data_IF_293021083381
#
_entry.id   IF_293021083381
#
_cell.length_a   1.000
_cell.length_b   1.000
_cell.length_c   1.000
_cell.angle_alpha   90.00
_cell.angle_beta   90.00
_cell.angle_gamma   90.00
#
_symmetry.space_group_name_H-M   'P 1'
#
loop_
_entity.id
_entity.type
_entity.pdbx_description
1 polymer ?
#
# COMPACT_ATOMS: atom_id res chain seq x y z
N UNK A 1 9.86 -4.97 20.21
CA UNK A 1 9.41 -6.08 20.71
C UNK A 1 9.61 -6.42 21.96
N UNK A 2 11.09 -7.03 22.34
CA UNK A 2 11.46 -6.88 23.84
C UNK A 2 11.79 -5.34 24.37
N UNK A 3 11.84 -4.64 23.88
CA UNK A 3 12.50 -2.91 24.71
C UNK A 3 10.92 -2.96 25.61
N UNK A 4 9.49 -3.08 24.29
CA UNK A 4 8.13 -2.37 24.96
C UNK A 4 6.72 -3.28 25.01
N UNK A 5 7.60 -4.70 25.62
CA UNK A 5 6.58 -5.89 25.40
C UNK A 5 6.77 -7.05 25.96
N UNK A 6 7.92 -6.76 27.38
CA UNK A 6 8.52 -7.33 27.78
C UNK A 6 7.28 -8.68 28.44
N UNK A 7 5.89 -8.49 28.89
CA UNK A 7 5.75 -9.07 29.39
C UNK A 7 4.67 -9.70 28.69
N UNK A 8 4.65 -9.86 27.39
CA UNK A 8 3.99 -10.41 26.76
C UNK A 8 4.96 -11.60 25.80
N UNK A 9 6.46 -11.56 26.18
CA UNK A 9 7.43 -12.38 25.27
C UNK A 9 7.31 -14.00 25.42
N UNK A 10 6.37 -14.08 26.40
CA UNK A 10 6.03 -15.75 26.58
C UNK A 10 4.29 -16.03 26.63
N UNK A 11 3.73 -15.26 25.69
CA UNK A 11 2.40 -15.32 25.05
C UNK A 11 2.47 -15.82 23.75
N UNK A 12 2.79 -17.41 23.48
CA UNK A 12 2.62 -17.85 22.32
C UNK A 12 0.99 -17.57 21.62
N UNK A 13 0.35 -16.73 21.83
CA UNK A 13 -1.09 -16.52 21.03
C UNK A 13 -0.71 -14.71 20.07
N UNK A 14 -0.05 -14.54 20.71
CA UNK A 14 0.64 -13.37 20.47
C UNK A 14 1.74 -13.14 19.21
N UNK A 15 2.69 -14.34 19.73
CA UNK A 15 3.59 -14.52 18.66
C UNK A 15 3.11 -14.72 17.14
N UNK A 16 1.83 -15.79 16.96
CA UNK A 16 1.46 -16.58 16.48
C UNK A 16 0.45 -15.75 15.80
N UNK A 17 -0.17 -14.96 16.15
CA UNK A 17 -0.47 -13.72 15.41
C UNK A 17 0.16 -12.82 14.57
N UNK A 18 0.93 -12.35 15.45
CA UNK A 18 2.11 -11.39 14.43
C UNK A 18 2.60 -12.51 13.31
N UNK A 19 3.35 -13.50 13.42
CA UNK A 19 3.78 -14.59 12.37
C UNK A 19 3.07 -14.64 11.51
N UNK A 20 1.61 -14.55 11.28
CA UNK A 20 0.61 -15.38 10.63
C UNK A 20 0.05 -13.90 9.83
N UNK A 21 0.19 -13.10 10.64
CA UNK A 21 -0.13 -11.63 10.08
C UNK A 21 -1.83 -11.31 10.58
N UNK A 22 -2.20 -12.14 11.74
CA UNK A 22 -3.23 -11.57 12.01
C UNK A 22 -3.94 -10.79 12.95
N UNK A 23 -3.07 -9.93 13.57
CA UNK A 23 -3.44 -8.73 14.37
C UNK A 23 -4.22 -8.12 14.15
N UNK A 24 -4.64 -8.05 12.89
CA UNK A 24 -5.72 -6.92 12.71
C UNK A 24 -7.31 -7.63 13.36
N UNK A 25 -6.84 -8.90 13.24
CA UNK A 25 -8.07 -9.84 13.92
C UNK A 25 -8.36 -10.05 14.93
N UNK A 26 -7.55 -9.23 16.36
CA UNK A 26 -7.84 -9.67 17.21
C UNK A 26 -8.98 -8.19 17.73
N UNK A 27 -9.91 -8.29 18.20
CA UNK A 27 -10.97 -7.85 19.14
C UNK A 27 -10.45 -6.68 19.88
N UNK A 28 -9.61 -7.85 20.91
CA UNK A 28 -9.53 -7.33 22.46
C UNK A 28 -7.63 -7.14 22.66
N UNK A 29 -6.94 -6.55 21.73
CA UNK A 29 -5.67 -6.33 21.84
C UNK A 29 -5.18 -5.88 22.85
N UNK A 30 -4.26 -6.59 23.18
CA UNK A 30 -3.22 -5.85 24.50
C UNK A 30 -2.75 -4.30 24.33
N UNK A 31 -2.31 -3.78 23.06
CA UNK A 31 -1.63 -3.23 22.59
C UNK A 31 -2.88 -1.67 22.30
N UNK A 32 -2.35 -0.85 22.42
CA UNK A 32 -3.68 0.61 22.01
C UNK A 32 -3.10 0.88 20.54
N UNK A 33 -3.89 0.86 19.74
CA UNK A 33 -3.64 1.16 17.91
C UNK A 33 -3.72 0.15 17.00
N UNK A 34 -2.81 0.43 16.17
CA UNK A 34 -2.89 -0.23 14.62
C UNK A 34 -1.68 -1.77 14.82
N UNK A 35 -1.07 -1.81 16.23
CA UNK A 35 -0.59 -2.59 16.48
C UNK A 35 0.68 -2.54 17.79
N UNK A 36 1.39 -3.57 18.02
CA UNK A 36 2.16 -3.70 19.41
C UNK A 36 3.50 -2.41 19.25
N UNK A 37 3.53 -1.88 19.95
CA UNK A 37 4.55 -0.24 20.10
C UNK A 37 5.76 -0.79 19.06
N UNK A 38 6.00 0.22 18.34
CA UNK A 38 7.10 0.36 17.00
C UNK A 38 7.04 -0.83 16.02
N UNK A 39 5.47 -1.23 16.29
CA UNK A 39 5.05 -2.76 15.52
C UNK A 39 3.69 -2.08 14.33
N UNK A 40 2.93 -0.61 14.62
CA UNK A 40 1.82 -0.26 14.68
C UNK A 40 1.35 -0.62 13.06
N UNK A 41 2.54 -0.05 12.37
CA UNK A 41 2.46 0.11 10.74
C UNK A 41 1.96 -1.02 9.88
N UNK A 42 2.28 -1.98 10.49
CA UNK A 42 2.62 -3.85 9.76
C UNK A 42 0.79 -4.26 9.71
N UNK A 43 -0.04 -3.11 10.22
CA UNK A 43 -1.38 -3.50 10.18
C UNK A 43 -1.57 -3.68 8.59
N UNK A 44 -0.80 -2.44 7.86
CA UNK A 44 -1.11 -3.01 6.18
C UNK A 44 -0.75 -4.20 5.51
N UNK A 45 0.64 -4.68 6.40
CA UNK A 45 1.30 -6.26 6.03
C UNK A 45 -0.15 -7.45 6.03
N UNK A 46 -0.67 -7.12 7.25
CA UNK A 46 -1.71 -8.29 7.22
C UNK A 46 -3.14 -7.90 6.04
N UNK A 47 -3.56 -6.86 5.65
CA UNK A 47 -4.26 -6.74 4.36
C UNK A 47 -3.43 -6.75 3.19
N UNK A 48 -2.12 -6.64 3.20
CA UNK A 48 -1.60 -7.34 1.76
C UNK A 48 -1.45 -8.76 1.72
N UNK A 49 -1.25 -9.16 2.84
CA UNK A 49 -1.86 -10.58 3.05
C UNK A 49 -2.87 -11.44 2.68
N UNK A 50 -3.82 -10.88 3.45
CA UNK A 50 -4.62 -10.71 3.07
C UNK A 50 -5.58 -10.68 1.24
N UNK A 51 -5.37 -9.76 1.09
CA UNK A 51 -5.39 -9.30 -0.54
C UNK A 51 -5.14 -10.66 -1.56
N UNK A 52 -3.89 -10.64 -0.90
CA UNK A 52 -3.05 -11.73 -2.68
C UNK A 52 -3.61 -13.21 -2.03
N UNK A 53 -4.22 -13.34 -1.08
CA UNK A 53 -5.42 -14.78 -0.60
C UNK A 53 -6.51 -14.78 -1.17
N UNK A 54 -6.44 -13.83 -1.61
CA UNK A 54 -7.84 -13.44 -1.73
C UNK A 54 -8.04 -12.89 -3.35
N UNK A 55 -7.08 -12.41 -3.60
CA UNK A 55 -6.62 -12.18 -5.42
C UNK A 55 -7.26 -13.11 -6.54
N UNK A 56 -6.89 -14.54 -5.95
CA UNK A 56 -7.29 -15.72 -7.18
C UNK A 56 -8.53 -15.30 -7.72
N UNK A 57 -9.38 -15.17 -5.97
CA UNK A 57 -10.89 -15.61 -6.43
C UNK A 57 -11.47 -14.20 -7.01
N UNK A 58 -11.08 -12.77 -6.28
CA UNK A 58 -11.52 -11.42 -6.87
C UNK A 58 -10.96 -11.62 -8.53
N UNK A 59 -9.96 -12.34 -8.71
CA UNK A 59 -9.26 -12.16 -10.75
C UNK A 59 -10.53 -12.77 -11.28
N UNK A 60 -10.87 -14.13 -10.82
CA UNK A 60 -12.08 -15.22 -11.27
C UNK A 60 -13.17 -14.64 -11.55
N UNK A 61 -14.02 -13.65 -10.31
CA UNK A 61 -14.73 -13.33 -10.42
C UNK A 61 -15.10 -11.96 -11.61
N UNK A 62 -13.83 -11.44 -11.35
CA UNK A 62 -13.82 -10.46 -12.48
C UNK A 62 -13.62 -10.83 -13.53
N UNK A 63 -12.62 -11.59 -13.85
CA UNK A 63 -13.14 -12.36 -15.33
C UNK A 63 -14.29 -12.82 -15.90
N UNK A 64 -14.50 -13.92 -15.29
CA UNK A 64 -16.50 -13.99 -15.21
C UNK A 64 -16.96 -13.01 -15.77
N UNK A 65 -17.24 -11.72 -15.17
CA UNK A 65 -17.67 -10.73 -14.99
C UNK A 65 -17.36 -10.41 -16.55
N UNK A 66 -16.61 -9.86 -16.53
CA UNK A 66 -15.81 -9.28 -17.67
C UNK A 66 -16.28 -9.69 -18.92
N UNK A 67 -15.84 -11.30 -19.03
CA UNK A 67 -16.45 -12.05 -20.55
C UNK A 67 -17.73 -12.38 -20.64
N UNK A 68 -18.61 -12.70 -19.56
CA UNK A 68 -20.09 -11.45 -20.16
C UNK A 68 -20.38 -10.82 -21.11
N UNK A 69 -19.37 -9.81 -21.39
CA UNK A 69 -19.12 -8.42 -22.16
C UNK A 69 -18.74 -9.47 -24.07
N UNK A 70 -19.18 -10.46 -24.07
CA UNK A 70 -18.08 -11.30 -25.65
C UNK A 70 -16.56 -10.98 -25.64
N UNK A 71 -16.74 -11.33 -26.93
CA UNK A 71 -14.92 -11.27 -27.63
C UNK A 71 -14.46 -9.90 -27.56
N UNK A 72 -15.59 -8.79 -27.33
CA UNK A 72 -14.89 -7.45 -27.55
C UNK A 72 -13.81 -6.73 -26.27
N UNK A 73 -12.71 -6.48 -26.96
CA UNK A 73 -11.89 -5.53 -25.62
C UNK A 73 -12.00 -4.95 -25.19
N UNK A 74 -12.71 -3.86 -25.88
CA UNK A 74 -12.95 -2.32 -25.04
C UNK A 74 -14.30 -2.64 -23.64
N UNK A 75 -14.60 -3.52 -24.41
CA UNK A 75 -16.38 -4.02 -23.74
C UNK A 75 -15.89 -4.67 -22.56
N UNK A 76 -14.99 -5.45 -22.28
CA UNK A 76 -14.11 -6.10 -20.85
C UNK A 76 -13.78 -5.46 -20.21
N UNK A 77 -12.70 -4.42 -20.96
CA UNK A 77 -12.16 -3.39 -19.89
C UNK A 77 -12.71 -2.43 -19.39
N UNK A 78 -14.05 -1.86 -20.12
CA UNK A 78 -14.98 -1.24 -19.27
C UNK A 78 -16.00 -1.96 -18.35
N UNK A 79 -16.13 -3.30 -18.47
CA UNK A 79 -16.79 -4.08 -17.23
C UNK A 79 -15.60 -4.70 -16.00
N UNK A 80 -14.52 -4.68 -16.30
CA UNK A 80 -13.29 -4.78 -15.42
C UNK A 80 -13.27 -3.57 -14.65
N UNK A 81 -13.46 -2.45 -15.23
CA UNK A 81 -13.21 -0.93 -14.13
C UNK A 81 -14.37 -0.75 -13.85
N UNK A 82 -15.53 -1.31 -14.18
CA UNK A 82 -16.74 -1.24 -13.57
C UNK A 82 -17.25 -1.78 -12.26
N UNK A 83 -16.51 -3.08 -12.32
CA UNK A 83 -15.93 -4.10 -11.36
C UNK A 83 -15.34 -3.67 -10.38
N UNK A 84 -14.13 -2.86 -10.78
CA UNK A 84 -13.46 -2.15 -9.72
C UNK A 84 -13.92 -0.97 -8.93
N UNK A 85 -14.86 -0.24 -9.90
CA UNK A 85 -15.43 0.69 -9.30
C UNK A 85 -16.13 0.27 -8.06
N UNK A 86 -17.20 -0.54 -8.43
CA UNK A 86 -17.74 -1.70 -7.24
C UNK A 86 -17.37 -2.18 -6.13
N UNK A 87 -16.16 -3.02 -6.12
CA UNK A 87 -15.04 -3.43 -5.48
C UNK A 87 -14.47 -2.11 -4.56
N UNK A 88 -14.08 -0.91 -5.09
CA UNK A 88 -14.20 0.40 -4.03
C UNK A 88 -15.60 0.80 -3.25
N UNK A 89 -16.76 0.66 -3.96
CA UNK A 89 -17.78 1.27 -3.37
C UNK A 89 -17.78 0.55 -2.05
N UNK A 90 -18.11 -0.80 -2.17
CA UNK A 90 -17.72 -1.83 -0.99
C UNK A 90 -16.99 -1.49 0.04
N UNK A 91 -15.48 -0.50 -0.64
CA UNK A 91 -15.12 -0.08 0.76
C UNK A 91 -15.65 1.02 1.67
N UNK A 92 -16.75 2.02 1.04
CA UNK A 92 -17.18 2.69 1.60
C UNK A 92 -18.27 2.74 2.45
N UNK A 93 -19.11 1.33 1.93
CA UNK A 93 -20.00 0.47 2.57
C UNK A 93 -19.30 0.03 3.98
N UNK A 94 -18.49 -0.45 3.84
CA UNK A 94 -17.99 -0.99 5.13
C UNK A 94 -17.33 -0.44 6.40
N UNK A 95 -17.33 0.86 5.49
CA UNK A 95 -16.81 2.14 6.46
C UNK A 95 -17.99 2.14 7.17
N UNK A 96 -19.22 2.66 6.46
CA UNK A 96 -20.42 2.47 7.28
C UNK A 96 -20.55 1.68 8.42
N UNK A 97 -20.66 0.34 7.82
CA UNK A 97 -20.96 -0.69 8.68
C UNK A 97 -19.92 -0.56 9.92
N UNK A 98 -18.55 -0.28 9.69
CA UNK A 98 -17.62 0.10 10.95
C UNK A 98 -18.51 0.71 11.96
N UNK A 99 -19.23 2.04 12.00
CA UNK A 99 -19.92 2.42 12.74
C UNK A 99 -21.64 2.49 13.10
N UNK A 100 -22.37 1.05 12.29
CA UNK A 100 -23.91 0.99 12.68
C UNK A 100 -23.83 -0.49 12.33
N UNK A 101 -24.65 -1.03 13.55
CA UNK A 101 -25.43 -0.27 14.63
C UNK A 101 -24.58 -0.14 15.96
N UNK A 102 -23.24 -0.66 16.17
CA UNK A 102 -22.22 -0.42 17.05
C UNK A 102 -21.13 0.23 15.97
N UNK A 103 -19.87 1.04 17.45
CA UNK A 103 -18.71 1.67 16.38
C UNK A 103 -18.18 0.38 17.29
N UNK A 104 -16.93 -0.63 16.02
CA UNK A 104 -16.33 -1.14 15.60
C UNK A 104 -15.12 -0.89 15.16
N UNK A 105 -13.98 -0.31 15.32
CA UNK A 105 -12.76 0.08 15.22
C UNK A 105 -11.91 -0.63 14.18
N UNK A 106 -11.66 -2.24 15.08
CA UNK A 106 -10.87 -2.87 14.52
C UNK A 106 -11.71 -3.07 12.72
N UNK A 107 -12.54 -3.06 12.47
CA UNK A 107 -13.02 -3.29 11.12
C UNK A 107 -12.64 -2.02 10.51
N UNK A 108 -11.67 -1.37 10.65
CA UNK A 108 -11.07 0.05 10.13
C UNK A 108 -9.58 -0.42 9.08
N UNK A 109 -9.12 -1.73 9.89
CA UNK A 109 -7.95 -2.41 9.28
C UNK A 109 -7.86 -3.56 8.06
N UNK A 110 -9.57 -3.46 8.14
CA UNK A 110 -9.76 -4.80 7.41
C UNK A 110 -9.91 -4.96 5.65
N UNK A 111 -9.23 -5.86 5.09
CA UNK A 111 -9.25 -5.87 3.56
C UNK A 111 -10.31 -5.13 2.63
N UNK A 112 -12.28 -5.75 3.36
CA UNK A 112 -13.01 -4.56 2.81
C UNK A 112 -12.71 -3.39 2.43
N UNK A 113 -12.39 -2.69 3.53
CA UNK A 113 -12.46 -1.05 3.51
C UNK A 113 -11.28 -0.95 2.79
N UNK A 114 -10.27 -1.69 2.94
CA UNK A 114 -8.69 -1.22 2.28
C UNK A 114 -8.83 -1.68 0.92
N UNK A 115 -9.68 -2.28 0.05
CA UNK A 115 -9.70 -2.55 -1.17
C UNK A 115 -9.65 -1.34 -2.36
N UNK A 116 -10.29 -0.23 -1.20
CA UNK A 116 -10.51 1.32 -2.26
C UNK A 116 -9.29 2.01 -2.56
N UNK A 117 -7.82 1.60 -1.85
CA UNK A 117 -6.43 1.51 -1.78
C UNK A 117 -5.98 0.69 -3.13
N UNK A 118 -6.16 -0.53 -3.68
CA UNK A 118 -5.58 -1.50 -4.67
C UNK A 118 -6.32 -1.59 -5.64
N UNK A 119 -8.06 -0.45 -6.03
CA UNK A 119 -8.33 -0.95 -6.70
C UNK A 119 -8.13 0.33 -7.70
N UNK A 120 -7.47 1.54 -7.49
CA UNK A 120 -7.27 2.27 -8.58
C UNK A 120 -5.90 2.30 -9.19
N UNK A 121 -4.41 1.35 -8.64
CA UNK A 121 -3.25 0.34 -9.38
C UNK A 121 -4.11 -0.46 -10.46
N UNK A 122 -4.92 -1.40 -9.68
CA UNK A 122 -5.48 -2.74 -10.93
C UNK A 122 -6.35 -1.92 -11.72
N UNK A 123 -6.85 -0.53 -11.68
CA UNK A 123 -7.41 -0.13 -12.92
C UNK A 123 -6.27 0.68 -13.77
N UNK A 124 -5.54 1.45 -13.10
CA UNK A 124 -4.55 1.62 -14.05
C UNK A 124 -4.32 0.63 -14.73
N UNK A 125 -3.69 -0.88 -14.21
CA UNK A 125 -3.14 -1.96 -15.03
C UNK A 125 -4.06 -2.53 -16.05
N UNK A 126 -5.35 -2.34 -16.09
CA UNK A 126 -6.30 -2.60 -17.02
C UNK A 126 -6.39 -1.28 -18.14
N UNK A 127 -6.22 0.16 -17.82
CA UNK A 127 -5.95 1.35 -18.67
C UNK A 127 -4.91 0.82 -19.33
N UNK A 128 -3.77 0.73 -19.05
CA UNK A 128 -2.31 0.50 -19.50
C UNK A 128 -2.17 -0.71 -20.21
N UNK A 129 -3.02 -2.06 -20.09
CA UNK A 129 -3.13 -2.88 -21.33
C UNK A 129 -4.44 -2.56 -22.07
N UNK A 130 -5.33 -1.72 -22.38
CA UNK A 130 -6.16 -1.86 -23.11
C UNK A 130 -5.62 -0.70 -23.70
N UNK A 131 -5.02 0.44 -23.64
CA UNK A 131 -4.41 1.56 -24.31
C UNK A 131 -3.33 1.24 -25.30
N UNK A 132 -2.77 -0.16 -25.03
CA UNK A 132 -1.75 -1.20 -25.74
C UNK A 132 -2.43 -1.54 -27.39
N UNK A 133 -3.99 -2.17 -26.53
CA UNK A 133 -4.19 -2.78 -28.02
C UNK A 133 -5.30 -1.84 -28.86
N UNK A 134 -5.81 -0.68 -27.97
CA UNK A 134 -6.68 0.26 -29.49
C UNK A 134 -5.55 1.64 -28.90
N UNK A 135 -4.67 1.76 -29.54
CA UNK A 135 -3.83 3.21 -29.49
C UNK A 135 -4.31 4.39 -29.82
N UNK A 136 -6.06 4.83 -30.47
CA UNK A 136 -6.34 5.55 -30.47
C UNK A 136 -8.10 5.61 -29.52
N UNK A 137 -8.24 4.59 -28.90
CA UNK A 137 -9.33 4.34 -28.08
C UNK A 137 -9.25 5.28 -27.06
N UNK A 138 -10.04 5.31 -26.07
CA UNK A 138 -10.13 6.41 -25.00
C UNK A 138 -9.06 6.37 -23.41
N UNK A 139 -8.59 4.65 -23.51
CA UNK A 139 -7.88 4.35 -22.56
C UNK A 139 -6.33 4.63 -23.15
N UNK A 140 -5.68 5.09 -24.45
CA UNK A 140 -4.66 5.57 -24.98
C UNK A 140 -4.94 7.00 -24.89
N UNK A 141 -5.83 7.59 -24.82
CA UNK A 141 -5.99 9.38 -24.83
C UNK A 141 -5.64 9.62 -23.37
N UNK A 142 -6.43 8.66 -22.36
CA UNK A 142 -6.19 8.97 -20.95
C UNK A 142 -4.49 9.03 -20.32
N UNK A 143 -4.03 7.98 -21.26
CA UNK A 143 -2.44 7.86 -21.06
C UNK A 143 -1.58 8.63 -21.43
N UNK A 144 -1.90 9.46 -22.89
CA UNK A 144 -1.22 10.63 -23.23
C UNK A 144 -1.73 11.88 -22.50
N UNK A 145 -3.08 12.00 -21.88
CA UNK A 145 -3.02 12.91 -20.86
C UNK A 145 -2.76 13.40 -19.59
N UNK A 146 -2.15 11.61 -19.17
CA UNK A 146 -1.27 11.46 -18.19
C UNK A 146 -0.20 11.99 -18.10
N UNK A 147 0.45 11.37 -19.36
CA UNK A 147 1.86 11.76 -19.75
C UNK A 147 2.30 13.07 -19.85
N UNK A 148 1.01 13.73 -20.38
CA UNK A 148 1.48 15.47 -21.01
C UNK A 148 1.27 15.83 -19.57
N UNK A 149 0.67 16.09 -18.66
CA UNK A 149 0.71 16.88 -17.45
C UNK A 149 1.16 15.63 -16.07
N UNK A 150 1.88 15.02 -16.22
CA UNK A 150 2.36 14.30 -14.97
C UNK A 150 2.18 15.22 -13.77
N UNK A 151 2.86 16.72 -13.49
CA UNK A 151 2.62 17.26 -12.19
C UNK A 151 1.51 17.87 -11.99
N UNK A 152 0.50 18.46 -13.16
CA UNK A 152 -0.64 18.22 -12.60
C UNK A 152 -1.28 17.49 -11.29
N UNK A 153 -1.18 15.94 -11.69
CA UNK A 153 -1.63 15.00 -10.96
C UNK A 153 -1.02 14.89 -9.52
N UNK A 154 0.41 15.15 -9.40
CA UNK A 154 1.52 15.09 -8.43
C UNK A 154 0.72 16.81 -7.39
N UNK A 155 0.42 17.92 -8.56
CA UNK A 155 -0.29 18.99 -7.26
C UNK A 155 -1.56 18.22 -6.62
N UNK A 156 -2.45 17.63 -7.57
CA UNK A 156 -3.79 17.01 -7.09
C UNK A 156 -3.45 16.66 -6.12
N UNK A 157 -2.51 15.60 -5.92
CA UNK A 157 -1.80 14.53 -4.69
C UNK A 157 -1.60 15.31 -3.58
N UNK A 158 -0.94 16.56 -4.31
CA UNK A 158 -0.48 17.26 -2.66
C UNK A 158 -1.21 18.09 -1.74
N UNK A 159 -2.16 18.90 -2.75
CA UNK A 159 -3.31 19.49 -2.73
C UNK A 159 -4.44 18.44 -1.42
N UNK A 160 -4.61 17.41 -2.11
CA UNK A 160 -5.35 16.43 -1.82
C UNK A 160 -4.62 15.88 0.08
N UNK A 161 -3.50 15.80 -0.33
CA UNK A 161 -2.38 15.50 1.29
C UNK A 161 -2.47 16.54 1.85
N UNK A 162 -2.75 17.90 1.65
CA UNK A 162 -2.39 19.00 2.63
C UNK A 162 -3.94 19.15 3.12
N UNK A 163 -4.87 18.61 2.31
CA UNK A 163 -6.25 18.69 3.23
C UNK A 163 -6.40 17.27 4.07
N UNK A 164 -5.46 16.14 3.95
CA UNK A 164 -5.77 14.92 4.32
C UNK A 164 -4.88 15.12 5.94
N UNK A 165 -3.84 15.80 5.89
CA UNK A 165 -3.45 16.49 6.93
C UNK A 165 -3.66 17.45 7.76
N UNK A 166 -5.12 17.98 7.73
CA UNK A 166 -6.11 18.42 8.51
C UNK A 166 -6.73 17.56 9.33
N UNK A 167 -7.72 18.15 10.69
CA UNK A 167 -8.14 17.26 11.27
C UNK A 167 -9.46 16.67 10.35
N UNK A 168 -10.07 16.93 9.25
CA UNK A 168 -11.13 16.03 8.20
C UNK A 168 -11.04 14.48 8.30
N UNK A 169 -9.63 14.04 8.68
CA UNK A 169 -9.69 12.64 7.95
C UNK A 169 -9.29 12.27 9.77
N UNK A 170 -9.39 12.47 10.97
CA UNK A 170 -9.29 12.16 12.29
C UNK A 170 -7.94 12.47 12.54
N UNK A 171 -7.99 11.98 13.78
CA UNK A 171 -6.73 11.73 14.51
C UNK A 171 -5.94 10.43 14.07
N UNK A 172 -4.68 11.00 13.00
CA UNK A 172 -3.42 9.84 12.73
C UNK A 172 -3.78 8.79 13.60
N UNK A 173 -3.32 7.56 13.57
CA UNK A 173 -3.22 6.46 14.91
C UNK A 173 -3.34 6.18 15.90
N UNK A 174 -4.85 7.48 16.63
CA UNK A 174 -5.54 6.67 17.73
C UNK A 174 -6.99 6.92 17.14
N UNK A 175 -7.51 6.33 15.69
CA UNK A 175 -8.64 5.94 15.51
C UNK A 175 -9.21 7.41 14.78
N UNK A 176 -9.92 6.71 13.92
CA UNK A 176 -10.91 8.37 13.16
C UNK A 176 -12.52 8.46 13.67
N UNK A 177 -12.88 8.99 14.54
CA UNK A 177 -13.40 10.03 15.28
C UNK A 177 -15.10 10.47 14.51
N UNK A 178 -15.57 9.35 13.66
CA UNK A 178 -16.82 9.76 12.70
C UNK A 178 -16.91 8.97 11.51
N UNK A 179 -17.52 8.38 11.20
CA UNK A 179 -18.14 8.11 9.81
C UNK A 179 -17.43 9.09 8.66
N UNK A 180 -17.80 10.43 8.96
CA UNK A 180 -17.29 11.15 7.73
C UNK A 180 -15.77 11.36 7.57
N UNK A 181 -15.00 11.60 8.61
CA UNK A 181 -13.94 11.30 8.59
C UNK A 181 -13.15 10.07 8.12
N UNK A 182 -13.81 8.93 8.16
CA UNK A 182 -13.52 7.54 7.36
C UNK A 182 -13.39 7.76 6.25
N UNK A 183 -14.88 8.14 5.41
CA UNK A 183 -15.14 8.22 4.32
C UNK A 183 -13.85 9.29 3.91
N UNK A 184 -13.64 10.66 4.45
CA UNK A 184 -12.68 11.55 3.48
C UNK A 184 -11.47 10.77 3.99
N UNK A 185 -11.11 10.17 4.42
CA UNK A 185 -9.98 9.57 4.82
C UNK A 185 -9.77 8.52 3.38
N UNK A 186 -10.94 7.84 3.21
CA UNK A 186 -10.94 6.76 1.87
C UNK A 186 -10.87 7.69 0.74
N UNK A 187 -11.51 8.30 0.61
CA UNK A 187 -11.48 9.56 -0.84
C UNK A 187 -10.11 10.01 -1.35
N UNK A 188 -9.28 10.69 0.29
CA UNK A 188 -8.24 11.40 -0.31
C UNK A 188 -7.00 10.57 -0.10
N UNK A 189 -6.93 9.66 0.75
CA UNK A 189 -6.08 8.87 0.14
C UNK A 189 -5.85 7.66 -0.98
N UNK A 190 -7.26 6.99 -1.52
CA UNK A 190 -7.65 6.70 -2.51
C UNK A 190 -7.10 7.51 -3.80
N UNK A 191 -7.20 8.68 -3.96
CA UNK A 191 -7.07 9.65 -4.78
C UNK A 191 -5.41 10.57 -4.73
N UNK A 192 -4.84 10.71 -3.64
CA UNK A 192 -3.74 10.81 -3.36
C UNK A 192 -2.19 9.57 -4.56
N UNK A 193 -2.92 8.20 -3.73
CA UNK A 193 -2.82 7.19 -4.67
C UNK A 193 -2.54 7.29 -5.99
N UNK A 194 -3.89 7.50 -6.47
CA UNK A 194 -4.14 7.47 -8.06
C UNK A 194 -3.22 8.27 -8.51
N UNK A 195 -3.54 9.77 -7.92
CA UNK A 195 -2.71 11.13 -8.69
C UNK A 195 -1.49 10.67 -8.84
N UNK A 196 -0.56 10.16 -7.41
CA UNK A 196 0.87 9.99 -7.22
C UNK A 196 1.56 8.66 -8.23
N UNK A 197 0.73 7.78 -8.38
CA UNK A 197 1.22 6.36 -9.12
C UNK A 197 0.40 5.96 -10.38
N UNK A 198 -0.06 6.87 -11.03
CA UNK A 198 -0.72 7.24 -12.25
C UNK A 198 0.16 7.90 -13.47
N UNK A 199 1.07 8.71 -13.40
CA UNK A 199 2.06 8.82 -14.13
C UNK A 199 3.60 8.43 -14.44
N UNK A 200 3.75 7.41 -13.09
CA UNK A 200 4.14 6.22 -12.92
C UNK A 200 4.48 5.18 -13.55
N UNK A 201 3.19 4.69 -13.60
CA UNK A 201 2.72 2.99 -13.86
C UNK A 201 1.78 3.69 -15.43
N UNK A 202 1.60 4.72 -15.90
CA UNK A 202 1.55 4.82 -17.34
C UNK A 202 2.47 5.32 -18.10
N UNK A 203 4.06 5.32 -18.02
CA UNK A 203 4.71 5.94 -18.40
C UNK A 203 5.36 4.77 -19.86
N UNK A 204 5.32 5.41 -21.03
CA UNK A 204 5.04 4.27 -22.17
C UNK A 204 6.58 4.35 -22.49
N UNK A 205 7.76 4.80 -21.68
CA UNK A 205 9.45 4.92 -21.94
C UNK A 205 10.26 5.39 -20.67
N UNK A 206 10.91 4.40 -20.65
CA UNK A 206 12.11 4.92 -19.38
C UNK A 206 12.70 6.14 -19.68
N UNK A 207 12.65 6.88 -20.91
CA UNK A 207 13.41 7.35 -21.35
C UNK A 207 13.18 9.10 -21.08
N UNK A 208 12.23 9.18 -20.43
CA UNK A 208 11.91 11.03 -20.08
C UNK A 208 12.62 11.19 -18.24
N UNK A 209 11.95 12.70 -18.22
CA UNK A 209 12.62 13.30 -17.40
C UNK A 209 12.05 12.69 -15.92
N UNK A 210 10.75 11.73 -15.55
CA UNK A 210 10.46 10.90 -14.41
C UNK A 210 11.19 9.75 -14.37
N UNK A 211 11.29 9.04 -15.82
CA UNK A 211 12.49 8.15 -15.50
C UNK A 211 13.75 8.23 -14.78
N UNK A 212 14.19 9.04 -15.54
CA UNK A 212 15.56 9.84 -15.13
C UNK A 212 15.72 9.96 -13.59
N UNK A 213 14.89 10.37 -13.16
CA UNK A 213 14.39 10.93 -11.58
C UNK A 213 14.17 9.68 -10.56
N UNK A 214 13.64 8.49 -11.15
CA UNK A 214 12.98 7.68 -10.16
C UNK A 214 14.20 6.70 -10.67
N UNK A 215 14.85 6.33 -12.04
CA UNK A 215 16.01 5.56 -12.55
C UNK A 215 17.45 5.80 -11.54
N UNK A 216 17.20 7.58 -10.93
CA UNK A 216 18.75 7.60 -10.23
C UNK A 216 19.04 6.61 -9.25
N UNK A 217 20.77 6.54 -9.06
CA UNK A 217 21.18 6.15 -8.11
C UNK A 217 20.86 5.47 -6.38
N UNK A 218 20.20 7.03 -6.60
CA UNK A 218 19.80 7.21 -5.24
C UNK A 218 18.44 6.61 -5.06
N UNK A 219 17.63 7.14 -5.88
CA UNK A 219 16.21 6.74 -6.02
C UNK A 219 15.84 4.59 -6.19
N UNK A 220 17.21 4.49 -6.72
CA UNK A 220 17.43 2.53 -6.44
C UNK A 220 18.07 2.27 -5.56
N UNK A 221 18.89 3.28 -4.27
CA UNK A 221 19.00 2.83 -3.28
C UNK A 221 17.75 2.86 -2.48
N UNK A 222 17.23 3.90 -2.09
CA UNK A 222 16.02 3.88 -1.38
C UNK A 222 14.90 2.67 -1.84
N UNK A 223 14.84 2.45 -3.19
CA UNK A 223 13.65 1.26 -3.75
C UNK A 223 14.13 -0.28 -3.44
N UNK A 224 15.51 -0.37 -3.01
CA UNK A 224 16.23 -1.50 -2.97
C UNK A 224 15.94 -1.85 -0.57
N UNK A 225 15.83 -0.81 -0.71
CA UNK A 225 15.94 -0.54 1.29
C UNK A 225 14.41 -0.14 1.24
N UNK A 226 13.50 -0.28 0.60
CA UNK A 226 11.84 0.44 0.95
C UNK A 226 11.06 -0.17 2.11
N UNK A 227 11.21 -2.04 1.68
CA UNK A 227 10.91 -2.55 2.82
C UNK A 227 11.51 -2.38 4.21
N UNK A 228 12.45 -2.25 4.40
CA UNK A 228 13.23 -2.03 5.68
C UNK A 228 12.80 -0.59 6.17
N UNK A 229 12.78 0.22 5.30
CA UNK A 229 12.49 1.69 6.13
C UNK A 229 10.69 1.65 6.65
N UNK A 230 10.11 1.41 5.48
CA UNK A 230 8.32 0.69 6.23
C UNK A 230 8.44 -0.45 7.55
N UNK A 231 9.15 -1.68 7.70
CA UNK A 231 9.43 -2.16 8.73
C UNK A 231 10.25 -0.70 9.93
N UNK A 232 10.95 -0.25 9.74
CA UNK A 232 12.10 0.19 11.02
C UNK A 232 11.34 1.57 11.25
N UNK A 233 10.52 2.43 10.45
CA UNK A 233 10.35 3.75 11.04
C UNK A 233 9.71 3.86 12.14
N UNK A 234 8.84 3.28 12.35
CA UNK A 234 8.13 3.67 13.89
C UNK A 234 8.46 2.91 14.91
N UNK A 235 9.63 1.82 14.62
CA UNK A 235 10.62 1.84 15.67
C UNK A 235 11.91 2.89 16.09
N UNK A 236 12.13 3.51 14.88
CA UNK A 236 12.87 4.22 15.05
C UNK A 236 12.41 5.58 15.91
N UNK A 237 11.50 5.91 15.51
CA UNK A 237 10.90 6.96 15.94
C UNK A 237 10.36 7.11 17.30
N UNK A 238 9.42 5.90 17.91
CA UNK A 238 9.60 5.77 19.42
C UNK A 238 10.99 5.29 20.36
N UNK A 239 12.14 5.09 19.32
CA UNK A 239 13.41 4.74 20.45
C UNK A 239 13.68 6.16 20.19
N UNK A 240 13.77 7.34 19.28
CA UNK A 240 14.10 8.35 19.19
C UNK A 240 12.94 9.40 20.45
N UNK A 241 11.83 9.01 20.68
CA UNK A 241 11.34 10.06 21.49
C UNK A 241 11.71 9.53 23.03
N UNK A 242 11.94 8.22 22.86
CA UNK A 242 12.23 7.78 24.40
C UNK A 242 13.98 8.54 24.44
N UNK A 243 14.61 8.31 23.90
CA UNK A 243 15.98 8.80 23.89
C UNK A 243 16.03 10.61 24.47
N UNK A 244 15.25 11.19 23.68
CA UNK A 244 14.64 12.28 24.03
C UNK A 244 14.27 12.87 25.29
N UNK A 245 13.18 11.88 25.68
CA UNK A 245 12.37 12.16 26.39
C UNK A 245 11.41 13.21 26.24
N UNK A 246 10.73 13.15 24.75
CA UNK A 246 9.44 13.77 24.35
C UNK A 246 8.26 13.22 24.07
N UNK A 247 7.36 13.79 24.44
CA UNK A 247 5.92 13.23 23.85
C UNK A 247 5.56 13.22 22.35
N UNK A 248 4.80 12.15 21.90
CA UNK A 248 4.43 12.16 20.92
C UNK A 248 4.09 13.77 20.28
N UNK A 249 4.42 13.91 19.07
CA UNK A 249 3.55 15.14 18.05
C UNK A 249 4.38 16.45 18.83
N UNK A 250 5.61 16.13 19.28
CA UNK A 250 6.08 17.38 20.05
C UNK A 250 7.41 17.35 19.71
N UNK A 251 8.32 18.53 19.93
CA UNK A 251 9.76 18.50 19.90
C UNK A 251 10.15 19.89 18.29
N UNK A 252 11.27 19.46 17.69
CA UNK A 252 11.61 20.17 16.86
C UNK A 252 11.06 19.03 15.35
N UNK A 253 10.16 19.57 14.33
CA UNK A 253 10.06 18.26 13.32
C UNK A 253 11.06 18.49 12.25
N UNK A 254 12.45 19.37 11.72
CA UNK A 254 13.21 18.85 11.24
C UNK A 254 14.26 18.25 11.84
N UNK A 255 14.76 18.44 12.94
CA UNK A 255 15.52 17.70 13.92
C UNK A 255 14.80 16.34 13.87
N UNK A 256 13.72 16.18 14.10
CA UNK A 256 12.70 14.70 14.21
C UNK A 256 12.37 14.17 13.17
N UNK A 257 12.65 14.77 11.67
CA UNK A 257 12.70 13.75 10.42
C UNK A 257 14.09 13.80 10.28
N UNK A 258 15.18 14.49 10.50
CA UNK A 258 16.84 14.05 9.89
C UNK A 258 16.93 13.16 10.75
N UNK A 259 16.64 12.85 12.22
CA UNK A 259 17.69 11.93 13.19
C UNK A 259 16.71 10.64 13.17
N UNK A 260 15.20 10.72 12.99
CA UNK A 260 14.44 9.47 13.01
C UNK A 260 14.85 8.50 11.25
N UNK A 261 14.82 10.11 10.52
CA UNK A 261 15.28 9.59 8.93
C UNK A 261 16.20 8.75 8.93
N UNK A 262 17.84 9.46 9.35
CA UNK A 262 18.82 8.94 9.44
C UNK A 262 19.00 7.40 9.75
N UNK A 263 18.15 7.75 11.40
CA UNK A 263 18.59 6.20 12.02
C UNK A 263 17.24 4.94 11.45
N UNK A 264 16.46 5.47 10.98
CA UNK A 264 15.51 4.31 9.65
C UNK A 264 16.26 4.11 8.64
N UNK A 265 16.51 4.96 8.32
CA UNK A 265 17.79 4.32 6.69
C UNK A 265 19.08 3.23 7.28
N UNK A 266 19.52 3.75 8.42
CA UNK A 266 21.03 2.77 8.84
C UNK A 266 20.17 1.77 9.23
N UNK A 267 18.98 1.39 9.68
CA UNK A 267 18.58 0.31 10.35
C UNK A 267 18.11 -0.39 9.13
N UNK A 268 17.43 -0.18 8.45
CA UNK A 268 16.83 -0.54 6.76
C UNK A 268 18.25 -1.29 6.09
N UNK A 269 19.42 -0.30 6.08
CA UNK A 269 20.20 -0.42 5.32
C UNK A 269 21.04 -1.48 6.01
N UNK A 270 21.10 -1.82 7.34
CA UNK A 270 21.65 -2.94 8.04
C UNK A 270 20.76 -4.48 7.83
N UNK A 271 19.41 -3.92 8.00
CA UNK A 271 18.59 -5.60 7.30
C UNK A 271 18.37 -5.96 6.30
N UNK A 272 18.52 -5.17 5.25
CA UNK A 272 18.63 -5.65 4.05
C UNK A 272 19.78 -6.26 3.53
N UNK A 273 20.89 -5.92 4.30
CA UNK A 273 22.58 -6.67 3.93
C UNK A 273 22.54 -7.91 5.12
N UNK A 274 21.73 -8.00 6.11
CA UNK A 274 22.80 -9.12 7.01
C UNK A 274 21.12 -9.86 7.32
N UNK A 275 19.91 -9.72 6.96
CA UNK A 275 18.54 -10.36 7.08
C UNK A 275 17.56 -10.68 5.31
N UNK A 276 17.52 -9.74 4.62
CA UNK A 276 16.66 -9.63 3.28
C UNK A 276 17.78 -10.34 2.25
N UNK A 277 19.09 -9.88 2.21
CA UNK A 277 19.82 -10.73 1.20
C UNK A 277 20.24 -12.21 1.32
N UNK A 278 20.75 -12.52 2.63
CA UNK A 278 20.50 -14.33 2.72
C UNK A 278 19.45 -14.68 2.95
N UNK A 279 18.47 -14.37 3.19
CA UNK A 279 17.14 -14.77 2.88
C UNK A 279 16.94 -14.75 1.73
N UNK A 280 16.85 -14.51 0.61
CA UNK A 280 16.64 -13.75 -0.47
C UNK A 280 17.60 -14.70 -1.53
N UNK A 281 19.00 -15.34 -1.06
CA UNK A 281 19.52 -16.06 -1.12
C UNK A 281 19.37 -17.87 -1.15
N UNK A 282 18.77 -18.01 0.20
CA UNK A 282 18.49 -19.03 0.43
C UNK A 282 16.86 -19.23 -0.55
N UNK A 283 16.45 -18.87 -0.21
CA UNK A 283 15.11 -18.58 -1.09
C UNK A 283 15.16 -19.25 -2.54
N UNK A 284 16.14 -18.56 -3.01
CA UNK A 284 16.76 -18.85 -4.15
C UNK A 284 17.21 -20.51 -4.97
N UNK A 285 17.97 -20.87 -3.88
CA UNK A 285 18.06 -22.51 -3.68
C UNK A 285 17.44 -23.44 -3.27
N UNK A 286 15.98 -23.15 -3.15
CA UNK A 286 15.01 -23.51 -2.38
C UNK A 286 14.03 -23.51 -3.42
N UNK A 287 14.06 -22.94 -4.53
CA UNK A 287 13.22 -22.91 -5.76
C UNK A 287 13.38 -23.43 -6.85
N UNK A 288 13.57 -24.83 -7.44
CA UNK A 288 13.59 -26.01 -8.58
C UNK A 288 13.08 -25.18 -9.36
N UNK A 289 14.93 -24.94 -10.40
CA UNK A 289 14.96 -24.13 -11.38
C UNK A 289 13.88 -24.22 -12.64
N UNK A 290 12.80 -23.55 -12.25
CA UNK A 290 11.72 -23.37 -13.25
C UNK A 290 12.16 -23.97 -15.22
N UNK A 291 12.10 -25.04 -15.15
CA UNK A 291 11.94 -25.03 -16.34
C UNK A 291 12.17 -24.16 -17.56
N UNK A 292 13.21 -24.10 -17.95
CA UNK A 292 13.23 -23.46 -19.17
C UNK A 292 12.39 -23.71 -20.29
N UNK A 293 11.53 -23.58 -20.49
CA UNK A 293 10.72 -23.88 -22.17
C UNK A 293 11.62 -23.90 -23.67
N UNK A 294 11.77 -25.30 -23.72
CA UNK A 294 12.64 -24.72 -25.33
C UNK A 294 12.07 -24.20 -26.60
N UNK A 295 13.12 -22.75 -26.73
CA UNK A 295 12.50 -21.92 -27.41
C UNK A 295 11.98 -22.86 -29.17
N UNK A 296 10.82 -22.09 -29.57
CA UNK A 296 9.85 -22.80 -30.33
C UNK A 296 10.77 -22.45 -31.57
N UNK A 297 11.87 -23.40 -31.98
CA UNK A 297 12.31 -23.33 -33.51
C UNK A 297 11.52 -22.45 -34.59
N UNK A 298 11.07 -21.67 -35.03
CA UNK A 298 10.45 -22.05 -36.57
C UNK A 298 11.11 -22.29 -37.39
N UNK A 299 10.43 -23.46 -38.44
CA UNK A 299 10.32 -23.65 -39.46
C UNK A 299 9.46 -23.21 -40.59
#
# INVERSE_FOLDING_TARGET
MPLWSRDHLGDLRTWLQLVFLAQNYEPHPWWFGLGPKGLGQMWSLCVEAAFYLVLPLLAGLLAWFARRGGADLATRARRLLAGLVVLSACSYLWTVLGYYPEYRPYLHTWLPRSLAFFTPGMALAVVSVWARHDKDGPAARFVRAVNASPGSLWLVAALAYAVAASPVTGIRFYGIDGVWSGLFELALYGSIAACLVAPCALLERGDGPIGRLLGNRVMRFFGRISYGVFLWQFFALFLWYEFTGQQPFTGNFLVNLVMVGALTVALATLSHRYVEEPARGLLRFLRPAATSEPARKSA
#
